data_IF_002656464115
#
_entry.id   IF_002656464115
#
_cell.length_a   1.000
_cell.length_b   1.000
_cell.length_c   1.000
_cell.angle_alpha   90.00
_cell.angle_beta   90.00
_cell.angle_gamma   90.00
#
_symmetry.space_group_name_H-M   'P 1'
#
loop_
_entity.id
_entity.type
_entity.pdbx_description
1 polymer ?
#
# COMPACT_ATOMS: atom_id res chain seq x y z
N UNK A 1 22.59 -59.31 -16.73
CA UNK A 1 21.37 -58.94 -15.73
C UNK A 1 21.44 -57.52 -16.49
N UNK A 2 20.18 -57.17 -16.57
CA UNK A 2 20.03 -55.36 -16.67
C UNK A 2 19.48 -54.80 -15.64
N UNK A 3 19.46 -53.35 -15.12
CA UNK A 3 19.96 -52.36 -15.60
C UNK A 3 19.55 -51.53 -14.67
N UNK A 4 20.62 -50.45 -14.54
CA UNK A 4 20.94 -49.80 -12.56
C UNK A 4 19.84 -48.71 -13.08
N UNK A 5 19.17 -48.04 -12.46
CA UNK A 5 17.90 -46.86 -12.60
C UNK A 5 18.51 -45.95 -11.41
N UNK A 6 19.30 -44.72 -11.65
CA UNK A 6 19.41 -43.41 -11.17
C UNK A 6 18.50 -42.66 -11.28
N UNK A 7 17.46 -43.16 -10.13
CA UNK A 7 16.23 -41.68 -10.14
C UNK A 7 16.48 -40.25 -9.74
N UNK A 8 17.08 -39.52 -11.16
CA UNK A 8 17.49 -38.62 -10.64
C UNK A 8 15.84 -37.90 -10.46
N UNK A 9 15.56 -37.85 -9.00
CA UNK A 9 14.43 -36.87 -8.40
C UNK A 9 14.56 -35.30 -9.19
N UNK A 10 14.85 -34.91 -9.73
CA UNK A 10 14.35 -33.35 -9.91
C UNK A 10 13.80 -32.79 -8.65
N UNK A 11 14.62 -31.58 -8.29
CA UNK A 11 14.24 -30.73 -7.64
C UNK A 11 13.41 -29.73 -8.04
N UNK A 12 12.22 -29.91 -8.18
CA UNK A 12 11.57 -28.78 -8.75
C UNK A 12 11.60 -27.80 -7.37
N UNK A 13 12.62 -27.08 -7.96
CA UNK A 13 12.73 -25.52 -7.12
C UNK A 13 11.09 -24.55 -7.39
N UNK A 14 10.20 -25.04 -6.28
CA UNK A 14 9.07 -24.42 -6.24
C UNK A 14 9.74 -22.85 -6.06
N UNK A 15 9.88 -22.24 -7.36
CA UNK A 15 9.90 -20.76 -7.50
C UNK A 15 8.85 -19.82 -6.84
N UNK A 16 8.26 -19.78 -6.28
CA UNK A 16 6.95 -19.04 -5.46
C UNK A 16 7.84 -18.13 -3.96
N UNK A 17 7.03 -17.24 -3.89
CA UNK A 17 7.47 -16.40 -2.81
C UNK A 17 8.10 -15.75 -2.50
N UNK A 18 9.01 -14.53 -3.02
CA UNK A 18 10.00 -13.41 -2.41
C UNK A 18 9.93 -12.71 -3.53
N UNK A 19 8.79 -11.82 -3.90
CA UNK A 19 8.31 -10.84 -4.70
C UNK A 19 8.02 -9.73 -3.66
N UNK A 20 7.80 -9.93 -2.56
CA UNK A 20 7.07 -8.81 -1.56
C UNK A 20 8.12 -9.16 -0.18
N UNK A 21 8.90 -8.45 0.54
CA UNK A 21 9.73 -8.78 1.19
C UNK A 21 9.06 -8.58 2.95
N UNK A 22 7.78 -7.54 2.61
CA UNK A 22 7.03 -6.87 4.45
C UNK A 22 5.62 -6.84 3.56
N UNK A 23 4.76 -7.21 4.63
CA UNK A 23 3.16 -6.98 4.35
C UNK A 23 3.16 -6.30 5.40
N UNK A 24 1.95 -5.03 5.61
CA UNK A 24 2.00 -3.89 6.66
C UNK A 24 0.68 -4.07 6.05
N UNK A 25 -0.25 -4.33 7.65
CA UNK A 25 -1.78 -4.18 7.61
C UNK A 25 -1.65 -2.40 8.54
N UNK A 26 -2.06 -1.28 7.92
CA UNK A 26 -2.29 -0.20 8.35
C UNK A 26 -4.41 -0.09 9.09
N UNK A 27 -4.33 0.54 9.76
CA UNK A 27 -5.58 1.01 10.64
C UNK A 27 -5.65 1.80 11.46
N UNK A 28 -6.58 3.00 11.06
CA UNK A 28 -6.36 4.23 11.61
C UNK A 28 -7.50 4.58 11.53
N UNK A 29 -7.36 6.58 11.22
CA UNK A 29 -8.60 7.53 10.69
C UNK A 29 -7.48 8.23 9.59
N UNK A 30 -8.45 8.84 8.77
CA UNK A 30 -8.53 9.90 7.88
C UNK A 30 -9.03 11.18 8.38
N UNK A 31 -8.53 11.99 8.44
CA UNK A 31 -8.55 14.01 8.94
C UNK A 31 -8.71 14.24 7.98
N UNK A 32 -9.72 14.96 7.58
CA UNK A 32 -9.65 16.57 6.38
C UNK A 32 -10.83 17.49 6.42
N UNK A 33 -10.54 18.63 6.88
CA UNK A 33 -11.68 19.39 6.67
C UNK A 33 -12.40 19.14 7.92
N UNK A 34 -11.55 19.12 9.51
CA UNK A 34 -11.96 19.19 10.64
C UNK A 34 -13.06 17.84 10.58
N UNK A 35 -13.10 16.45 9.70
CA UNK A 35 -13.74 15.48 10.00
C UNK A 35 -13.15 14.70 9.86
N UNK A 36 -13.03 13.58 10.92
CA UNK A 36 -12.34 11.70 10.78
C UNK A 36 -13.38 10.82 10.43
N UNK A 37 -13.08 10.02 9.96
CA UNK A 37 -13.17 8.25 9.63
C UNK A 37 -11.94 7.44 9.36
N UNK A 38 -12.81 6.43 9.90
CA UNK A 38 -11.78 4.77 9.85
C UNK A 38 -11.30 4.47 8.25
N UNK A 39 -10.43 4.27 8.58
CA UNK A 39 -9.26 3.85 7.21
C UNK A 39 -8.52 2.83 7.80
N UNK A 40 -7.96 2.09 6.42
CA UNK A 40 -7.57 0.98 6.38
C UNK A 40 -6.70 0.96 5.19
N UNK A 41 -5.48 0.81 5.25
CA UNK A 41 -4.32 0.57 3.89
C UNK A 41 -3.15 -0.67 4.13
N UNK A 42 -3.72 -1.84 3.09
CA UNK A 42 -2.91 -2.85 3.39
C UNK A 42 -1.78 -2.56 2.12
N UNK A 43 -0.45 -2.89 2.37
CA UNK A 43 0.99 -2.69 1.46
C UNK A 43 1.50 -3.66 1.53
N UNK A 44 1.77 -4.00 0.36
CA UNK A 44 2.86 -4.95 0.07
C UNK A 44 4.16 -4.64 -0.52
N UNK A 45 5.13 -4.71 0.16
CA UNK A 45 6.78 -3.94 -0.25
C UNK A 45 7.31 -4.93 -0.71
N UNK A 46 8.36 -4.23 -1.98
CA UNK A 46 9.02 -5.40 -2.56
C UNK A 46 9.94 -4.50 -2.81
N UNK A 47 11.25 -4.82 -2.23
CA UNK A 47 13.13 -4.65 -2.01
C UNK A 47 13.65 -4.48 -3.46
N UNK A 48 12.96 -5.32 -4.58
CA UNK A 48 14.06 -5.12 -5.90
C UNK A 48 14.07 -3.90 -6.71
N UNK A 49 12.09 -3.34 -6.65
CA UNK A 49 12.03 -2.40 -7.34
C UNK A 49 11.41 -0.88 -6.30
N UNK A 50 11.92 -1.39 -5.12
CA UNK A 50 11.42 -0.47 -4.10
C UNK A 50 10.27 0.48 -4.37
N UNK A 51 9.14 -0.20 -4.51
CA UNK A 51 7.82 -0.67 -4.66
C UNK A 51 6.98 -1.27 -3.34
N UNK A 52 6.05 -0.31 -3.32
CA UNK A 52 4.86 -0.55 -2.16
C UNK A 52 3.38 -0.97 -2.92
N UNK A 53 2.94 -1.83 -3.45
CA UNK A 53 1.36 -2.17 -3.78
C UNK A 53 0.41 -1.88 -2.87
N UNK A 54 -0.65 -1.00 -3.10
CA UNK A 54 -1.38 -0.99 -2.42
C UNK A 54 -2.71 -2.66 -2.57
N UNK A 55 -2.59 -3.04 -1.74
CA UNK A 55 -3.42 -4.18 -1.86
C UNK A 55 -5.04 -4.04 -1.61
N UNK A 56 -5.39 -3.82 -0.74
CA UNK A 56 -6.38 -3.40 -0.06
C UNK A 56 -6.15 -1.72 0.45
N UNK A 57 -7.26 -0.91 0.41
CA UNK A 57 -7.62 0.34 1.02
C UNK A 57 -9.23 0.84 0.71
N UNK A 58 -9.61 1.47 1.59
CA UNK A 58 -10.19 2.63 1.19
C UNK A 58 -10.10 4.00 1.36
N UNK A 59 -8.62 4.37 1.70
CA UNK A 59 -8.30 5.79 1.61
C UNK A 59 -6.96 6.10 0.72
N UNK A 60 -6.47 5.00 -0.74
CA UNK A 60 -5.96 4.88 -1.36
C UNK A 60 -6.24 4.38 -2.74
N UNK A 61 -6.10 4.02 -3.84
CA UNK A 61 -6.33 3.79 -5.16
C UNK A 61 -5.58 2.07 -5.50
N UNK A 62 -6.66 1.00 -4.86
CA UNK A 62 -5.95 -0.35 -4.74
C UNK A 62 -5.50 -0.48 -6.60
N UNK A 63 -4.93 -1.40 -6.15
CA UNK A 63 -3.59 -2.10 -7.05
C UNK A 63 -2.69 -0.96 -8.00
N UNK A 64 -2.70 0.04 -7.39
CA UNK A 64 -1.62 1.09 -7.39
C UNK A 64 -0.51 1.01 -7.08
N UNK A 65 1.00 1.65 -7.25
CA UNK A 65 2.16 1.17 -6.44
C UNK A 65 2.87 2.68 -6.32
N UNK A 66 3.49 2.62 -5.22
CA UNK A 66 3.81 3.19 -4.84
C UNK A 66 5.69 3.81 -4.57
N UNK A 67 6.11 4.53 -4.82
CA UNK A 67 7.60 3.93 -4.52
C UNK A 67 7.69 4.64 -3.58
N UNK A 68 8.58 3.76 -2.88
CA UNK A 68 9.35 4.01 -1.44
C UNK A 68 10.72 4.00 -1.51
N UNK A 69 11.23 4.96 -0.47
CA UNK A 69 12.42 5.00 0.32
C UNK A 69 12.89 4.51 1.11
N UNK A 70 13.79 3.78 1.62
CA UNK A 70 14.08 2.99 3.11
C UNK A 70 14.99 4.02 3.73
N UNK A 71 14.40 4.50 4.67
CA UNK A 71 15.31 4.85 5.66
C UNK A 71 15.90 4.16 7.07
N UNK A 72 16.88 4.59 7.85
CA UNK A 72 17.12 4.17 9.28
C UNK A 72 16.02 3.83 9.90
N UNK A 73 15.41 4.90 10.21
CA UNK A 73 13.79 4.88 10.78
C UNK A 73 12.61 4.84 10.03
N UNK A 74 12.40 5.09 8.85
CA UNK A 74 11.56 4.94 8.15
C UNK A 74 11.10 4.64 6.50
N UNK A 75 10.17 3.91 6.37
CA UNK A 75 9.43 3.55 5.10
C UNK A 75 9.17 4.81 4.18
N UNK A 76 9.84 5.84 3.89
CA UNK A 76 8.63 7.08 3.21
C UNK A 76 8.24 6.76 1.45
N UNK A 77 7.45 7.18 1.41
CA UNK A 77 6.42 6.79 -0.04
C UNK A 77 5.89 8.05 -0.48
N UNK A 78 6.11 8.39 -1.82
CA UNK A 78 5.43 9.22 -2.80
C UNK A 78 4.48 8.92 -3.70
N UNK A 79 3.12 9.03 -3.63
CA UNK A 79 2.47 9.21 -4.70
C UNK A 79 1.91 9.98 -5.13
N UNK A 80 2.08 10.64 -6.93
CA UNK A 80 1.74 11.39 -7.83
C UNK A 80 0.27 11.23 -8.18
N UNK A 81 -0.49 11.13 -8.40
CA UNK A 81 -1.82 11.36 -9.22
C UNK A 81 -1.28 11.40 -10.68
N UNK A 82 -1.69 10.52 -11.35
CA UNK A 82 -1.25 10.66 -13.10
C UNK A 82 -2.25 11.86 -13.33
N UNK A 83 -3.26 12.05 -12.98
CA UNK A 83 -4.21 12.64 -13.74
C UNK A 83 -5.02 13.21 -12.39
N UNK A 84 -4.31 14.44 -12.05
CA UNK A 84 -4.81 15.04 -10.50
C UNK A 84 -6.37 15.40 -11.12
N UNK A 85 -7.57 15.69 -10.21
CA UNK A 85 -8.64 16.51 -10.25
C UNK A 85 -9.39 15.37 -11.13
N UNK A 86 -9.17 14.27 -11.88
CA UNK A 86 -9.99 13.74 -13.36
C UNK A 86 -10.62 12.36 -13.49
N UNK A 87 -9.78 11.81 -12.61
CA UNK A 87 -10.34 10.32 -12.44
C UNK A 87 -11.36 9.74 -11.28
N UNK A 88 -12.10 9.71 -10.70
CA UNK A 88 -12.64 8.93 -9.90
C UNK A 88 -12.41 7.81 -10.27
N UNK A 89 -11.18 7.45 -10.01
CA UNK A 89 -11.00 5.48 -9.42
C UNK A 89 -12.01 5.51 -9.02
N UNK A 90 -13.05 4.46 -9.95
CA UNK A 90 -14.14 3.53 -9.78
C UNK A 90 -14.04 2.80 -8.52
N UNK A 91 -12.96 2.33 -8.02
CA UNK A 91 -12.61 1.37 -6.86
C UNK A 91 -12.11 2.45 -5.36
N UNK A 92 -11.98 3.76 -5.84
CA UNK A 92 -12.70 4.10 -4.30
C UNK A 92 -14.22 4.02 -3.50
N UNK A 93 -14.79 4.02 -4.76
CA UNK A 93 -16.25 4.48 -4.94
C UNK A 93 -17.41 2.99 -4.34
N UNK A 94 -17.60 2.48 -3.29
CA UNK A 94 -18.67 3.00 -2.77
C UNK A 94 -19.42 3.57 -2.40
N UNK A 95 -18.97 4.94 -3.51
CA UNK A 95 -19.52 6.55 -3.11
C UNK A 95 -19.30 6.83 -2.14
N UNK A 96 -18.65 7.14 -0.66
CA UNK A 96 -19.46 6.97 0.59
C UNK A 96 -18.36 8.53 1.22
N UNK A 97 -16.89 8.15 0.99
CA UNK A 97 -15.90 9.39 1.13
C UNK A 97 -15.77 10.58 0.40
N UNK A 98 -15.65 10.44 -0.94
CA UNK A 98 -15.18 11.55 -1.64
C UNK A 98 -16.63 12.84 -1.55
N UNK A 99 -17.59 11.91 -1.17
CA UNK A 99 -19.27 12.35 -1.16
C UNK A 99 -19.03 13.41 0.06
N UNK A 100 -18.43 12.81 1.31
CA UNK A 100 -18.73 12.92 2.65
C UNK A 100 -17.51 14.25 2.50
N UNK A 101 -16.45 13.89 2.28
CA UNK A 101 -15.34 15.16 1.65
C UNK A 101 -14.89 16.01 0.57
N UNK A 102 -15.45 17.07 0.51
CA UNK A 102 -15.47 17.63 -0.97
C UNK A 102 -13.98 18.27 -1.37
N UNK A 103 -13.64 18.79 -0.22
CA UNK A 103 -11.75 19.15 -0.49
C UNK A 103 -11.43 18.19 -1.38
N UNK A 104 -11.20 16.85 -1.05
CA UNK A 104 -10.53 15.50 -1.36
C UNK A 104 -10.45 15.71 -2.82
N UNK A 105 -11.23 16.20 -3.86
CA UNK A 105 -11.70 16.29 -5.39
C UNK A 105 -10.35 16.98 -6.01
N UNK A 106 -9.73 17.58 -4.71
CA UNK A 106 -8.27 18.82 -5.22
C UNK A 106 -6.88 17.75 -4.46
N UNK A 107 -6.94 16.42 -4.62
CA UNK A 107 -5.75 15.57 -4.22
C UNK A 107 -5.31 15.63 -5.60
N UNK A 108 -3.85 15.92 -5.26
CA UNK A 108 -2.72 15.69 -6.14
C UNK A 108 -1.42 14.46 -5.84
N UNK A 109 -1.17 14.64 -4.97
CA UNK A 109 -0.18 14.16 -4.08
C UNK A 109 -0.74 13.43 -2.59
N UNK A 110 -0.12 12.10 -2.38
CA UNK A 110 0.13 11.85 -1.08
C UNK A 110 1.38 11.44 -0.85
N UNK A 111 1.64 11.49 0.15
CA UNK A 111 3.19 11.34 1.42
C UNK A 111 2.69 10.59 1.85
N UNK A 112 3.49 9.36 2.40
CA UNK A 112 3.33 8.34 3.35
C UNK A 112 4.34 8.28 3.88
N UNK A 113 4.74 8.10 5.28
CA UNK A 113 5.25 7.72 6.11
C UNK A 113 5.65 6.27 7.06
N UNK A 114 5.83 5.50 7.04
CA UNK A 114 5.65 4.63 8.33
C UNK A 114 7.35 4.16 8.70
N UNK A 115 6.92 4.41 10.74
CA UNK A 115 8.30 4.06 11.27
C UNK A 115 8.17 2.61 11.32
N UNK A 116 9.78 2.11 11.29
CA UNK A 116 9.69 1.26 11.23
C UNK A 116 10.33 0.00 12.35
N UNK A 117 10.29 1.36 13.86
CA UNK A 117 10.20 0.77 15.12
C UNK A 117 8.91 0.81 15.66
N UNK A 118 8.08 1.70 16.06
CA UNK A 118 6.59 1.70 16.28
C UNK A 118 5.81 1.51 15.09
N UNK A 119 5.76 0.93 14.12
CA UNK A 119 4.96 0.44 13.39
C UNK A 119 3.45 2.07 12.66
N UNK A 120 4.02 3.05 13.28
CA UNK A 120 3.22 4.39 13.14
C UNK A 120 3.31 4.42 11.83
N UNK A 121 2.49 4.97 10.88
CA UNK A 121 2.15 5.54 9.62
C UNK A 121 1.29 6.93 9.57
N UNK A 122 2.22 7.56 9.24
CA UNK A 122 1.83 9.16 9.12
C UNK A 122 1.41 9.25 7.39
N UNK A 123 0.37 9.92 7.02
CA UNK A 123 0.44 10.55 5.76
C UNK A 123 -0.58 12.24 5.45
N UNK A 124 0.74 12.59 4.49
CA UNK A 124 -0.55 13.56 3.86
C UNK A 124 -0.94 13.72 2.58
N UNK A 125 -2.37 14.66 2.76
CA UNK A 125 -2.72 14.31 1.39
C UNK A 125 -2.46 15.80 0.75
N UNK A 126 -2.19 16.16 -0.31
CA UNK A 126 -1.89 17.41 -0.84
C UNK A 126 -2.02 17.94 -1.97
N UNK A 127 -3.00 18.92 -2.15
CA UNK A 127 -3.83 19.33 -3.61
C UNK A 127 -2.16 19.73 -4.33
N UNK A 128 -2.81 20.26 -5.69
CA UNK A 128 -1.90 20.72 -6.64
C UNK A 128 -0.86 21.83 -6.40
N UNK A 129 -1.13 22.97 -4.84
CA UNK A 129 0.00 23.30 -4.89
C UNK A 129 0.47 23.09 -3.67
N UNK A 130 0.56 21.94 -3.20
CA UNK A 130 1.16 21.49 -2.32
C UNK A 130 0.89 21.87 -1.06
N UNK A 131 -0.71 22.30 -1.13
CA UNK A 131 -1.42 22.77 0.28
C UNK A 131 -2.29 21.30 0.79
N UNK A 132 -2.03 21.16 2.44
CA UNK A 132 -2.50 20.22 3.12
C UNK A 132 -4.08 20.12 3.05
N UNK A 133 -4.33 18.64 2.34
CA UNK A 133 -5.91 19.07 2.51
C UNK A 133 -6.35 17.59 3.22
N UNK A 134 -5.94 17.10 4.13
CA UNK A 134 -5.81 15.63 4.89
C UNK A 134 -4.68 14.82 5.66
N UNK A 135 -4.77 14.70 6.16
CA UNK A 135 -3.59 13.68 7.49
C UNK A 135 -4.46 12.39 7.70
N UNK A 136 -3.30 11.02 7.20
CA UNK A 136 -3.42 9.81 7.56
C UNK A 136 -2.70 9.73 9.17
N UNK A 137 -2.98 9.10 9.68
CA UNK A 137 -2.79 8.56 11.16
C UNK A 137 -3.37 7.11 11.38
N UNK A 138 -2.34 6.35 11.49
CA UNK A 138 -2.74 4.55 11.66
C UNK A 138 -1.57 3.39 12.35
N UNK A 139 -1.93 2.98 12.85
CA UNK A 139 -1.20 1.61 13.36
C UNK A 139 -0.46 0.73 12.31
N UNK A 140 0.32 0.26 12.37
CA UNK A 140 0.61 -0.78 10.86
C UNK A 140 1.22 -1.89 11.87
N UNK A 141 0.42 -3.02 11.51
CA UNK A 141 1.28 -4.33 12.15
C UNK A 141 1.87 -5.13 10.73
N UNK A 142 3.05 -5.64 10.92
CA UNK A 142 3.78 -6.41 9.80
C UNK A 142 3.31 -7.96 10.31
N UNK A 143 2.99 -8.51 8.86
CA UNK A 143 2.22 -9.69 8.50
C UNK A 143 2.93 -10.62 7.87
N UNK A 144 2.97 -11.88 7.82
CA UNK A 144 3.78 -12.77 7.26
C UNK A 144 2.91 -12.87 6.06
N UNK A 145 3.81 -12.92 5.44
CA UNK A 145 3.24 -13.92 3.84
C UNK A 145 2.50 -14.57 3.34
N UNK A 146 2.64 -15.37 4.41
CA UNK A 146 2.09 -17.18 4.22
C UNK A 146 0.64 -17.10 5.41
N UNK A 147 0.67 -15.72 6.03
CA UNK A 147 -1.01 -15.68 6.51
C UNK A 147 -1.56 -14.69 5.77
N UNK A 148 -1.53 -14.17 4.56
CA UNK A 148 -2.31 -13.56 3.75
C UNK A 148 -2.98 -14.74 2.50
N UNK A 149 -4.42 -13.61 2.64
CA UNK A 149 -5.17 -14.94 1.29
C UNK A 149 -4.56 -15.18 -0.52
N UNK A 150 -4.70 -16.19 -0.31
CA UNK A 150 -4.11 -16.66 -1.79
C UNK A 150 -4.83 -15.58 -2.80
N UNK A 151 -3.86 -14.91 -3.65
CA UNK A 151 -3.85 -14.05 -4.71
C UNK A 151 -5.27 -14.29 -5.80
N UNK A 152 -5.92 -13.42 -5.72
CA UNK A 152 -7.09 -13.64 -6.57
C UNK A 152 -6.50 -13.29 -8.19
N UNK A 153 -5.50 -14.16 -8.31
CA UNK A 153 -5.89 -14.09 -10.20
C UNK A 153 -6.78 -14.93 -11.10
#
# INVERSE_FOLDING_TARGET
MALTLLVWGAHATTATAAEFHLYVKCKGELSASGKSKAAHLDLALRDNNTTALIQRSNVLPKGERLRYTQTPTDYTMVYKLRQPGTHYHHDWLSGSWVVWQPNLKRLATIRLAIDRQEGELEGELLDFNDDLIGTLKMSCDAVDPDELPAPRF
#
